data_IF_303054037950
#
_entry.id   IF_303054037950
#
_cell.length_a   1.000
_cell.length_b   1.000
_cell.length_c   1.000
_cell.angle_alpha   90.00
_cell.angle_beta   90.00
_cell.angle_gamma   90.00
#
_symmetry.space_group_name_H-M   'P 1'
#
loop_
_entity.id
_entity.type
_entity.pdbx_description
1 polymer ?
#
# COMPACT_ATOMS: atom_id res chain seq x y z
N UNK A 1 7.32 12.98 15.22
CA UNK A 1 6.86 12.19 14.44
C UNK A 1 6.34 11.04 15.42
N UNK A 2 4.99 11.29 15.37
CA UNK A 2 4.14 10.15 15.73
C UNK A 2 4.25 8.29 15.54
N UNK A 3 4.50 8.27 16.55
CA UNK A 3 4.91 6.88 16.60
C UNK A 3 4.92 6.21 18.06
N UNK A 4 3.89 5.01 18.00
CA UNK A 4 3.58 4.17 18.99
C UNK A 4 5.05 3.61 19.87
N UNK A 5 5.40 3.60 21.27
CA UNK A 5 6.53 3.56 21.37
C UNK A 5 6.70 1.92 21.48
N UNK A 6 5.86 1.15 21.53
CA UNK A 6 5.59 -0.18 21.82
C UNK A 6 5.57 -1.21 20.24
N UNK A 7 4.74 -0.72 19.50
CA UNK A 7 4.52 -1.41 18.36
C UNK A 7 5.27 -0.13 16.89
N UNK A 8 5.74 0.57 17.49
CA UNK A 8 6.32 1.68 16.30
C UNK A 8 5.20 2.36 15.19
N UNK A 9 4.05 1.92 14.98
CA UNK A 9 3.22 2.05 14.16
C UNK A 9 1.84 2.87 15.08
N UNK A 10 0.54 3.48 14.83
CA UNK A 10 -0.33 3.73 15.22
C UNK A 10 -1.52 2.78 15.06
N UNK A 11 -1.88 1.90 14.02
CA UNK A 11 -2.81 1.20 13.41
C UNK A 11 -3.79 1.59 13.04
N UNK A 12 -5.08 0.94 13.08
CA UNK A 12 -6.49 2.13 12.98
C UNK A 12 -7.59 1.16 13.41
N UNK A 13 -8.33 1.82 13.24
CA UNK A 13 -9.36 1.40 14.59
C UNK A 13 -10.97 1.26 13.27
N UNK A 14 -11.51 0.16 13.40
CA UNK A 14 -13.10 -0.04 12.72
C UNK A 14 -13.80 0.15 14.44
N UNK A 15 -14.65 0.62 14.13
CA UNK A 15 -15.78 1.35 14.95
C UNK A 15 -17.12 1.84 14.30
N UNK A 16 -17.98 2.24 15.10
CA UNK A 16 -19.54 2.38 15.23
C UNK A 16 -19.29 3.89 15.24
N UNK A 17 -20.06 4.81 14.19
CA UNK A 17 -20.26 5.95 14.59
C UNK A 17 -21.12 6.25 15.74
N UNK A 18 -21.25 6.97 17.13
CA UNK A 18 -22.03 6.86 17.95
C UNK A 18 -22.27 8.30 18.08
N UNK A 19 -21.30 9.06 17.76
CA UNK A 19 -22.02 10.82 17.47
C UNK A 19 -21.65 11.61 17.01
N UNK A 20 -22.33 12.48 16.70
CA UNK A 20 -21.81 13.53 15.36
C UNK A 20 -22.01 15.02 16.19
N UNK A 21 -20.70 14.97 16.34
CA UNK A 21 -20.45 16.88 16.95
C UNK A 21 -21.51 17.81 16.31
N UNK A 22 -21.94 18.78 16.88
CA UNK A 22 -23.22 19.43 16.22
C UNK A 22 -22.31 20.35 15.44
N UNK A 23 -21.03 20.66 15.62
CA UNK A 23 -20.98 21.70 14.09
C UNK A 23 -20.67 21.33 13.17
N UNK A 24 -20.68 19.58 13.27
CA UNK A 24 -20.21 18.93 11.90
C UNK A 24 -22.05 18.44 11.21
N UNK A 25 -22.84 18.28 12.29
CA UNK A 25 -24.20 17.90 11.54
C UNK A 25 -24.52 19.33 10.21
N UNK A 26 -25.05 17.91 9.17
CA UNK A 26 -25.66 17.88 8.35
C UNK A 26 -24.24 18.38 7.22
N UNK A 27 -22.81 18.72 7.68
CA UNK A 27 -21.91 18.97 6.72
C UNK A 27 -20.60 17.84 6.73
N UNK A 28 -21.15 15.94 7.64
CA UNK A 28 -20.69 15.13 6.98
C UNK A 28 -21.63 14.12 6.64
N UNK A 29 -21.12 12.97 5.75
CA UNK A 29 -21.37 12.07 4.92
C UNK A 29 -21.79 11.21 5.93
N UNK A 30 -21.31 11.26 6.98
CA UNK A 30 -21.27 10.29 8.23
C UNK A 30 -22.98 10.48 9.19
N UNK A 31 -23.92 9.01 9.01
CA UNK A 31 -24.93 8.71 10.21
C UNK A 31 -24.54 8.38 11.47
N UNK A 32 -25.36 8.29 12.66
CA UNK A 32 -24.94 7.63 13.50
C UNK A 32 -25.47 5.91 13.40
N UNK A 33 -24.88 4.83 13.68
CA UNK A 33 -25.52 3.99 13.13
C UNK A 33 -24.39 3.72 12.12
N UNK A 34 -23.52 4.47 11.61
CA UNK A 34 -22.19 3.84 10.25
C UNK A 34 -21.08 3.29 11.11
N UNK A 35 -20.71 2.14 10.17
CA UNK A 35 -19.10 1.80 10.61
C UNK A 35 -18.49 2.14 9.75
N UNK A 36 -17.53 2.42 10.58
CA UNK A 36 -16.24 2.79 9.76
C UNK A 36 -14.81 2.33 10.01
N UNK A 37 -13.71 2.49 9.18
CA UNK A 37 -12.73 1.96 9.62
C UNK A 37 -11.83 3.98 9.42
N UNK A 38 -11.42 4.32 10.75
CA UNK A 38 -10.11 5.17 10.52
C UNK A 38 -8.96 5.15 9.75
N UNK A 39 -9.01 5.95 9.27
CA UNK A 39 -7.31 5.99 8.31
C UNK A 39 -6.37 6.97 8.77
N UNK A 40 -6.58 7.96 9.91
CA UNK A 40 -5.71 8.40 10.41
C UNK A 40 -4.87 7.43 11.53
N UNK A 41 -3.73 7.42 12.12
CA UNK A 41 -2.87 6.61 12.43
C UNK A 41 -3.38 7.27 14.09
N UNK A 42 -3.68 5.97 14.85
CA UNK A 42 -4.33 6.18 16.22
C UNK A 42 -3.54 6.78 17.25
N UNK A 43 -2.24 6.89 17.20
CA UNK A 43 -1.22 8.17 17.62
C UNK A 43 -1.71 9.12 17.90
N UNK A 44 -3.11 9.58 16.84
CA UNK A 44 -3.27 11.21 16.55
C UNK A 44 -4.98 11.33 16.81
N UNK A 45 -5.35 9.89 17.37
CA UNK A 45 -6.65 9.49 17.84
C UNK A 45 -7.16 9.68 18.90
N UNK A 46 -7.46 10.32 19.90
CA UNK A 46 -7.99 10.20 21.52
C UNK A 46 -8.67 8.99 21.40
N UNK A 47 -8.41 7.83 22.20
CA UNK A 47 -9.05 6.36 22.32
C UNK A 47 -9.18 6.24 23.42
N UNK A 48 -10.57 5.85 24.44
CA UNK A 48 -10.61 5.84 25.74
C UNK A 48 -11.23 4.15 25.89
N UNK A 49 -10.46 2.98 26.17
CA UNK A 49 -10.66 1.78 26.52
C UNK A 49 -11.34 1.27 27.91
N UNK A 50 -12.56 1.47 27.75
CA UNK A 50 -13.03 1.01 28.89
C UNK A 50 -13.35 -0.92 29.03
N UNK A 51 -12.73 -1.65 28.47
CA UNK A 51 -12.67 -2.97 28.64
C UNK A 51 -11.95 -3.70 27.31
N UNK A 52 -10.96 -4.57 27.76
CA UNK A 52 -10.12 -5.65 26.70
C UNK A 52 -11.22 -6.64 26.60
N UNK A 53 -11.77 -6.90 25.27
CA UNK A 53 -12.66 -8.38 25.40
C UNK A 53 -11.67 -9.37 24.89
N UNK A 54 -10.71 -9.10 23.91
CA UNK A 54 -10.15 -10.39 23.26
C UNK A 54 -9.12 -9.34 22.71
N UNK A 55 -7.62 -10.40 22.80
CA UNK A 55 -6.55 -9.72 22.24
C UNK A 55 -6.17 -11.14 21.47
N UNK A 56 -5.78 -10.74 19.60
CA UNK A 56 -5.49 -11.82 18.90
C UNK A 56 -4.46 -11.60 18.23
N UNK A 57 -3.30 -12.28 18.92
CA UNK A 57 -1.85 -12.24 18.73
C UNK A 57 -1.14 -12.58 17.36
N UNK A 58 -1.89 -13.45 16.19
CA UNK A 58 -1.58 -14.01 15.69
C UNK A 58 -2.15 -13.24 14.26
N UNK A 59 -2.89 -12.08 14.21
CA UNK A 59 -3.64 -11.25 13.55
C UNK A 59 -3.47 -8.99 13.52
N UNK A 60 -2.31 -9.40 14.78
CA UNK A 60 -2.47 -8.04 15.28
C UNK A 60 -3.47 -6.95 15.99
N UNK A 61 -4.53 -8.33 16.66
CA UNK A 61 -5.70 -7.36 16.69
C UNK A 61 -6.07 -7.49 17.99
N UNK A 62 -6.69 -6.09 18.62
CA UNK A 62 -7.62 -6.44 19.93
C UNK A 62 -8.98 -5.42 19.56
N UNK A 63 -10.40 -6.08 20.38
CA UNK A 63 -11.35 -6.23 20.43
C UNK A 63 -11.50 -5.40 21.87
N UNK A 64 -12.19 -4.45 21.83
CA UNK A 64 -12.34 -3.34 22.84
C UNK A 64 -13.27 -2.97 23.37
N UNK A 65 -14.57 -2.44 24.28
CA UNK A 65 -15.13 -1.47 24.53
C UNK A 65 -14.51 -0.45 24.86
N UNK A 66 -15.11 0.90 24.09
CA UNK A 66 -14.25 2.06 23.89
C UNK A 66 -14.90 3.01 23.27
N UNK A 67 -14.48 3.94 23.35
CA UNK A 67 -14.69 5.24 22.47
C UNK A 67 -13.72 6.20 21.66
N UNK A 68 -13.22 6.36 20.62
CA UNK A 68 -12.58 7.18 20.29
C UNK A 68 -12.94 8.56 19.46
N UNK A 69 -12.20 9.23 19.32
CA UNK A 69 -12.81 10.65 18.47
C UNK A 69 -12.20 10.82 17.32
N UNK A 70 -13.08 10.66 15.99
CA UNK A 70 -12.27 11.28 14.64
C UNK A 70 -12.15 12.66 14.97
N UNK A 71 -11.71 13.57 14.99
CA UNK A 71 -11.72 14.65 14.43
C UNK A 71 -12.09 15.33 12.74
N UNK A 72 -12.63 16.15 12.29
CA UNK A 72 -12.74 17.11 11.13
C UNK A 72 -12.34 16.54 10.00
N UNK A 73 -10.53 16.59 10.30
CA UNK A 73 -9.54 16.26 9.61
C UNK A 73 -9.41 15.11 9.34
N UNK A 74 -10.12 14.25 9.90
CA UNK A 74 -9.84 13.03 10.43
C UNK A 74 -10.44 12.08 8.58
N UNK A 75 -9.42 11.34 8.11
CA UNK A 75 -9.99 10.60 7.23
C UNK A 75 -10.74 9.46 7.60
N UNK A 76 -11.82 8.43 7.19
CA UNK A 76 -12.16 7.24 7.33
C UNK A 76 -12.58 6.72 5.85
N UNK A 77 -12.94 5.54 6.02
CA UNK A 77 -13.92 4.91 4.98
C UNK A 77 -14.80 4.15 5.77
N UNK A 78 -16.15 4.41 4.82
CA UNK A 78 -16.97 3.36 5.34
C UNK A 78 -17.12 2.02 5.29
N UNK A 79 -17.34 0.70 6.04
CA UNK A 79 -17.47 -0.20 5.69
C UNK A 79 -18.56 -0.75 4.82
N UNK A 80 -18.19 -1.28 3.60
CA UNK A 80 -19.33 -1.65 2.71
C UNK A 80 -19.53 -3.14 3.12
N UNK A 81 -20.98 -3.19 2.83
CA UNK A 81 -21.60 -4.34 3.26
C UNK A 81 -21.72 -5.54 2.70
N UNK A 82 -21.26 -5.52 1.26
CA UNK A 82 -20.85 -6.42 0.39
C UNK A 82 -19.30 -7.12 0.80
N UNK A 83 -18.64 -7.06 1.66
CA UNK A 83 -17.42 -7.39 2.40
C UNK A 83 -17.39 -7.58 3.56
N UNK A 84 -16.59 -8.98 3.95
CA UNK A 84 -16.33 -8.70 5.30
C UNK A 84 -15.30 -7.42 6.30
N UNK A 85 -15.77 -7.44 7.19
CA UNK A 85 -14.77 -5.98 7.82
C UNK A 85 -13.18 -6.36 7.76
N UNK A 86 -13.21 -7.92 8.66
CA UNK A 86 -11.71 -7.79 8.45
C UNK A 86 -11.05 -8.30 7.09
N UNK A 87 -11.75 -8.56 5.77
CA UNK A 87 -11.35 -8.25 4.55
C UNK A 87 -11.22 -6.71 4.05
N UNK A 88 -12.36 -5.99 4.39
CA UNK A 88 -12.22 -4.67 4.31
C UNK A 88 -10.89 -3.84 4.74
N UNK A 89 -10.96 -4.12 6.00
CA UNK A 89 -9.87 -3.27 6.77
C UNK A 89 -8.53 -3.83 6.60
N UNK A 90 -8.12 -5.10 5.98
CA UNK A 90 -6.84 -5.38 5.62
C UNK A 90 -6.52 -5.06 4.67
N UNK A 91 -7.51 -4.42 3.59
CA UNK A 91 -7.00 -4.28 2.28
C UNK A 91 -6.91 -2.26 2.24
N UNK A 92 -7.52 -1.58 3.02
CA UNK A 92 -7.63 -0.37 3.59
C UNK A 92 -6.70 0.28 4.27
N UNK A 93 -5.50 -0.87 5.25
CA UNK A 93 -4.01 -0.61 5.83
C UNK A 93 -3.40 -0.06 5.17
N UNK A 94 -3.43 -0.35 3.39
CA UNK A 94 -2.42 -0.48 2.39
C UNK A 94 -2.90 0.70 1.34
N UNK A 95 -4.25 0.71 1.77
CA UNK A 95 -4.91 1.33 0.52
C UNK A 95 -4.21 2.82 -0.50
N UNK A 96 -3.34 3.49 0.01
CA UNK A 96 -2.44 4.65 -0.79
C UNK A 96 -1.52 3.94 -1.35
N UNK A 97 -0.93 2.71 -1.49
CA UNK A 97 -0.19 2.42 -2.65
C UNK A 97 -1.20 2.09 -3.73
N UNK A 98 -2.04 0.92 -3.70
CA UNK A 98 -2.60 1.10 -5.27
C UNK A 98 -3.27 2.45 -5.77
N UNK A 99 -3.60 3.18 -4.90
CA UNK A 99 -4.59 4.64 -5.27
C UNK A 99 -3.11 5.06 -6.12
N UNK A 100 -2.24 5.29 -4.99
CA UNK A 100 -1.22 6.05 -6.01
C UNK A 100 -0.46 5.47 -7.52
N UNK A 101 -0.17 4.35 -7.45
CA UNK A 101 0.08 3.66 -8.53
C UNK A 101 -1.14 3.67 -9.38
N UNK A 102 -2.89 3.78 -8.87
CA UNK A 102 -3.79 4.47 -9.95
C UNK A 102 -3.29 5.61 -10.56
N UNK A 103 -3.04 6.46 -9.75
CA UNK A 103 -2.60 8.07 -10.15
C UNK A 103 -1.31 7.81 -11.32
N UNK A 104 -0.41 6.94 -11.45
CA UNK A 104 0.80 7.44 -11.89
C UNK A 104 1.21 6.55 -13.07
N UNK A 105 0.48 5.26 -12.90
CA UNK A 105 0.85 4.59 -14.39
C UNK A 105 -0.21 4.62 -14.88
N UNK A 106 0.06 4.93 -16.38
CA UNK A 106 0.05 5.22 -17.43
C UNK A 106 -0.58 4.09 -18.33
N UNK A 107 -1.09 3.84 -19.54
CA UNK A 107 -1.23 3.43 -20.97
C UNK A 107 0.12 3.40 -21.80
N UNK A 108 0.78 1.92 -21.61
CA UNK A 108 2.05 1.24 -22.40
C UNK A 108 3.16 1.69 -21.43
N UNK A 109 2.84 1.78 -19.57
CA UNK A 109 4.08 2.13 -18.80
C UNK A 109 4.63 0.65 -18.58
N UNK A 110 6.17 0.50 -18.43
CA UNK A 110 6.29 -0.52 -18.00
C UNK A 110 6.95 0.06 -16.29
N UNK A 111 6.30 -0.69 -15.74
CA UNK A 111 6.17 -0.75 -14.32
C UNK A 111 6.61 -1.95 -13.13
N UNK A 112 7.99 -1.76 -12.54
CA UNK A 112 8.53 -1.91 -11.44
C UNK A 112 7.56 -2.45 -10.18
N UNK A 113 7.35 -3.48 -9.54
CA UNK A 113 6.85 -3.19 -8.04
C UNK A 113 7.85 -4.15 -7.30
N UNK A 114 8.75 -3.27 -6.39
CA UNK A 114 9.63 -4.32 -5.43
C UNK A 114 8.63 -4.96 -4.08
N UNK A 115 8.88 -5.54 -3.67
CA UNK A 115 7.56 -6.45 -2.64
C UNK A 115 6.38 -6.82 -3.29
N UNK A 116 6.39 -7.17 -4.43
CA UNK A 116 5.21 -7.51 -5.64
C UNK A 116 4.50 -8.53 -4.82
N UNK A 117 4.80 -9.72 -4.27
CA UNK A 117 4.11 -10.70 -3.47
C UNK A 117 3.85 -10.03 -1.86
N UNK A 118 3.79 -9.66 -1.69
CA UNK A 118 3.35 -8.55 -0.19
C UNK A 118 1.86 -8.33 -0.31
N UNK A 119 1.47 -7.78 0.83
CA UNK A 119 0.11 -7.17 0.95
C UNK A 119 -0.30 -6.07 -0.24
N UNK A 120 0.45 -4.82 -0.15
CA UNK A 120 0.12 -3.93 -0.84
C UNK A 120 1.25 -3.88 -2.22
N UNK A 121 1.73 -5.13 -1.95
CA UNK A 121 2.43 -5.42 -4.02
C UNK A 121 1.43 -5.75 -4.81
N UNK A 122 0.56 -6.74 -4.47
CA UNK A 122 -0.28 -7.77 -4.36
C UNK A 122 -1.27 -6.73 -5.53
N UNK A 123 -1.43 -5.50 -5.15
CA UNK A 123 -3.07 -4.75 -4.95
C UNK A 123 -2.36 -4.12 -6.49
N UNK A 124 -0.92 -3.54 -5.74
CA UNK A 124 -0.38 -2.67 -6.95
C UNK A 124 0.32 -3.32 -8.46
N UNK A 125 0.48 -4.58 -8.18
CA UNK A 125 0.59 -5.46 -9.16
C UNK A 125 -0.63 -5.17 -10.10
N UNK A 126 -2.04 -5.94 -9.68
CA UNK A 126 -3.59 -5.75 -10.07
C UNK A 126 -3.98 -4.57 -10.80
N UNK A 127 -3.82 -3.42 -10.23
CA UNK A 127 -3.89 -2.00 -10.65
C UNK A 127 -2.52 -1.30 -11.57
N UNK A 128 -1.25 -2.08 -11.08
CA UNK A 128 -0.63 -1.36 -12.64
C UNK A 128 -1.24 -1.89 -13.77
N UNK A 129 -1.47 -3.59 -13.93
CA UNK A 129 -1.74 -4.06 -15.08
C UNK A 129 -2.87 -3.91 -15.78
N UNK A 130 -3.93 -3.19 -14.81
CA UNK A 130 -5.20 -2.96 -15.21
C UNK A 130 -4.80 -1.07 -15.80
N UNK A 131 -3.61 -0.46 -15.79
CA UNK A 131 -3.89 1.11 -15.96
C UNK A 131 -2.39 1.05 -17.30
N UNK A 132 -1.57 0.09 -16.98
CA UNK A 132 -0.52 0.07 -17.83
C UNK A 132 -0.81 -0.59 -19.34
N UNK A 133 -2.29 -1.10 -19.14
CA UNK A 133 -2.96 -2.24 -20.44
C UNK A 133 -2.56 -3.32 -20.90
N UNK A 134 -2.67 -3.48 -22.22
CA UNK A 134 -1.80 -4.63 -23.26
C UNK A 134 -0.36 -4.33 -23.64
N UNK A 135 -0.30 -3.06 -23.71
CA UNK A 135 0.59 -2.76 -24.79
C UNK A 135 2.04 -2.26 -23.42
N UNK A 136 1.76 -2.15 -21.84
CA UNK A 136 2.36 -1.89 -21.05
C UNK A 136 2.67 -3.25 -20.70
N UNK A 137 3.56 -3.11 -19.48
CA UNK A 137 4.52 -4.55 -18.85
C UNK A 137 4.46 -3.92 -17.29
N UNK A 138 4.42 -5.07 -16.84
CA UNK A 138 4.40 -4.92 -15.37
C UNK A 138 4.94 -5.98 -14.73
N UNK A 139 6.59 -5.86 -13.93
CA UNK A 139 7.17 -6.58 -13.12
C UNK A 139 7.01 -6.51 -11.87
N UNK A 140 7.09 -8.25 -11.78
CA UNK A 140 7.26 -7.85 -9.88
C UNK A 140 8.33 -9.01 -9.39
N UNK A 141 9.19 -8.31 -8.45
CA UNK A 141 10.18 -8.37 -7.47
C UNK A 141 9.61 -9.12 -6.58
N UNK A 142 10.17 -10.16 -6.18
CA UNK A 142 9.51 -11.04 -4.93
C UNK A 142 10.48 -11.36 -3.98
N UNK A 143 10.50 -11.28 -2.90
CA UNK A 143 11.63 -11.84 -1.77
C UNK A 143 12.19 -12.67 -1.52
N UNK A 144 10.70 -13.61 -2.18
CA UNK A 144 10.63 -15.29 -1.63
C UNK A 144 9.71 -15.87 -2.68
N UNK A 145 10.62 -17.33 -3.39
CA UNK A 145 10.25 -17.92 -4.07
C UNK A 145 8.35 -18.16 -3.41
N UNK A 146 8.10 -18.40 -2.56
CA UNK A 146 6.76 -18.51 -1.95
C UNK A 146 6.02 -17.41 -2.25
N UNK A 147 6.25 -16.18 -2.07
CA UNK A 147 6.12 -14.84 -2.39
C UNK A 147 5.27 -14.39 -3.96
N UNK A 148 6.65 -14.76 -4.67
CA UNK A 148 6.79 -15.27 -6.04
C UNK A 148 5.40 -16.11 -6.99
N UNK A 149 5.70 -17.62 -6.35
CA UNK A 149 4.97 -18.54 -6.70
C UNK A 149 2.88 -18.09 -6.33
N UNK A 150 2.72 -17.25 -5.05
CA UNK A 150 1.23 -16.74 -4.85
C UNK A 150 1.55 -15.46 -6.37
N UNK A 151 2.23 -14.85 -6.79
CA UNK A 151 2.10 -13.96 -7.52
C UNK A 151 1.60 -14.48 -9.05
N UNK A 152 2.63 -15.01 -9.21
CA UNK A 152 2.58 -16.10 -10.66
C UNK A 152 0.52 -16.72 -10.69
N UNK A 153 0.70 -17.38 -9.61
CA UNK A 153 -0.91 -17.76 -9.38
C UNK A 153 -1.93 -16.71 -9.56
N UNK A 154 -1.85 -15.47 -9.62
CA UNK A 154 -2.39 -14.15 -9.39
C UNK A 154 -2.99 -13.78 -10.84
N UNK A 155 -1.44 -13.94 -11.66
CA UNK A 155 -1.45 -13.64 -13.04
C UNK A 155 -1.59 -12.00 -13.79
N UNK A 156 -0.74 -11.30 -12.70
CA UNK A 156 -1.24 -10.26 -12.90
C UNK A 156 0.14 -9.46 -12.92
N UNK A 157 1.64 -9.94 -13.28
CA UNK A 157 2.64 -9.05 -13.72
C UNK A 157 2.85 -10.17 -15.13
N UNK A 158 3.67 -9.46 -15.89
CA UNK A 158 4.37 -10.05 -16.99
C UNK A 158 5.83 -10.58 -16.99
N UNK A 159 6.24 -10.48 -15.97
CA UNK A 159 7.25 -10.80 -15.70
C UNK A 159 7.39 -11.28 -13.80
N UNK A 160 7.96 -11.86 -13.91
CA UNK A 160 8.12 -12.17 -11.97
C UNK A 160 9.60 -12.55 -11.46
N UNK A 161 10.56 -12.49 -10.46
CA UNK A 161 11.60 -12.94 -10.49
C UNK A 161 11.73 -12.50 -8.83
N UNK A 162 12.94 -13.43 -8.50
CA UNK A 162 13.33 -13.67 -7.13
C UNK A 162 14.22 -12.93 -6.85
N UNK A 163 14.95 -11.90 -5.90
CA UNK A 163 15.97 -11.00 -5.50
C UNK A 163 15.82 -10.25 -4.44
N UNK A 164 17.16 -10.37 -3.75
CA UNK A 164 17.01 -9.29 -2.58
C UNK A 164 17.29 -7.69 -2.86
N UNK A 165 16.43 -7.27 -2.84
CA UNK A 165 15.99 -5.25 -3.18
C UNK A 165 16.97 -5.10 -2.56
N UNK A 166 17.95 -5.12 -1.77
CA UNK A 166 18.58 -4.15 -0.77
C UNK A 166 20.28 -4.65 -1.52
N UNK A 167 20.50 -5.50 -2.49
CA UNK A 167 21.62 -5.74 -3.71
C UNK A 167 20.92 -4.97 -4.88
N UNK A 168 21.69 -3.93 -5.27
CA UNK A 168 20.91 -2.88 -6.42
C UNK A 168 21.26 -3.26 -8.07
N UNK A 169 22.09 -4.31 -8.14
CA UNK A 169 22.99 -4.70 -9.19
C UNK A 169 22.88 -6.03 -10.02
N UNK A 170 22.41 -6.57 -9.34
CA UNK A 170 22.25 -7.92 -9.65
C UNK A 170 20.11 -7.55 -10.32
N UNK A 171 19.67 -6.62 -9.32
CA UNK A 171 18.17 -6.30 -9.58
C UNK A 171 18.29 -5.25 -11.25
N UNK A 172 19.40 -4.45 -10.91
CA UNK A 172 19.20 -3.59 -12.05
C UNK A 172 19.65 -4.30 -13.62
N UNK A 173 20.69 -5.39 -13.53
CA UNK A 173 20.75 -6.39 -14.29
C UNK A 173 19.65 -7.32 -14.69
N UNK A 174 19.19 -7.65 -14.12
CA UNK A 174 17.54 -8.21 -14.45
C UNK A 174 16.48 -7.56 -14.96
N UNK A 175 16.74 -6.30 -14.65
CA UNK A 175 15.75 -5.29 -15.42
C UNK A 175 15.94 -4.97 -17.08
N UNK A 176 17.32 -4.57 -16.59
CA UNK A 176 18.26 -4.45 -18.15
C UNK A 176 17.44 -5.75 -19.37
N UNK A 177 17.70 -7.20 -18.57
CA UNK A 177 17.13 -8.18 -19.81
C UNK A 177 15.81 -8.06 -19.83
N UNK A 178 14.92 -8.09 -19.15
CA UNK A 178 13.68 -7.79 -19.42
C UNK A 178 13.30 -6.55 -20.18
N UNK A 179 13.71 -5.94 -19.90
CA UNK A 179 13.18 -4.41 -20.73
C UNK A 179 14.26 -4.23 -21.69
N UNK A 180 14.89 -5.08 -21.99
CA UNK A 180 15.78 -4.54 -23.10
C UNK A 180 16.75 -3.36 -23.13
N UNK A 181 16.93 -3.05 -22.09
CA UNK A 181 18.09 -1.86 -21.40
C UNK A 181 16.95 -0.04 -21.52
N UNK A 182 16.05 -0.23 -21.83
CA UNK A 182 15.24 1.00 -21.18
C UNK A 182 14.45 1.17 -20.22
N UNK A 183 14.77 0.14 -19.15
CA UNK A 183 14.53 0.39 -17.86
C UNK A 183 13.00 0.53 -17.85
N UNK A 184 12.29 0.98 -16.44
CA UNK A 184 11.05 1.42 -16.05
C UNK A 184 10.34 2.80 -15.79
N UNK A 185 9.55 2.83 -16.59
CA UNK A 185 9.09 4.09 -16.58
C UNK A 185 8.50 4.40 -14.58
N UNK A 186 8.28 3.47 -14.09
CA UNK A 186 7.70 3.99 -12.87
C UNK A 186 8.09 2.61 -12.20
N UNK A 187 8.83 2.91 -10.52
CA UNK A 187 8.99 2.12 -9.91
C UNK A 187 8.67 2.34 -8.13
N UNK A 188 7.58 0.85 -8.01
CA UNK A 188 6.89 1.44 -6.68
C UNK A 188 7.63 0.57 -5.74
N UNK A 189 7.93 0.92 -4.60
CA UNK A 189 8.92 0.48 -3.84
C UNK A 189 7.66 -0.25 -2.40
N UNK A 190 7.66 -1.01 -2.22
CA UNK A 190 6.44 -1.60 -1.59
C UNK A 190 7.15 -2.08 -0.27
N UNK A 191 8.77 -2.58 0.00
CA UNK A 191 9.29 -3.75 1.24
C UNK A 191 9.27 -2.55 2.33
N UNK A 192 9.58 -3.33 3.24
CA UNK A 192 9.45 -2.78 4.65
C UNK A 192 10.84 -2.69 4.92
N UNK A 193 11.78 -2.73 4.20
CA UNK A 193 13.16 -3.07 4.42
C UNK A 193 13.83 -2.40 4.21
N UNK A 194 15.14 -1.82 5.12
CA UNK A 194 16.19 -0.41 4.94
C UNK A 194 16.75 -0.80 3.48
N UNK A 195 17.71 0.23 2.89
CA UNK A 195 18.81 0.05 2.00
C UNK A 195 18.27 -0.36 0.63
N UNK A 196 16.87 -0.24 0.28
CA UNK A 196 16.27 -0.27 -1.16
C UNK A 196 16.35 0.84 -2.02
N UNK A 197 16.53 1.99 -1.17
CA UNK A 197 16.29 3.06 -2.45
C UNK A 197 17.25 3.00 -3.96
N UNK A 198 18.22 2.33 -3.70
CA UNK A 198 19.15 2.61 -5.00
C UNK A 198 18.75 1.75 -5.59
N UNK A 199 18.32 0.10 -5.52
CA UNK A 199 17.68 -0.56 -6.38
C UNK A 199 16.30 -0.25 -6.80
N UNK A 200 15.86 1.13 -5.93
CA UNK A 200 14.27 1.37 -7.19
C UNK A 200 14.86 2.46 -7.95
N UNK A 201 15.79 3.44 -7.63
CA UNK A 201 16.29 4.37 -8.44
C UNK A 201 17.11 4.25 -9.52
N UNK A 202 17.99 2.71 -9.59
CA UNK A 202 18.70 2.41 -10.87
C UNK A 202 17.91 1.64 -11.84
N UNK A 203 16.67 1.02 -11.28
CA UNK A 203 15.69 0.47 -12.24
C UNK A 203 14.86 1.72 -13.05
N UNK A 204 15.07 2.40 -12.47
CA UNK A 204 13.96 3.42 -13.07
C UNK A 204 14.54 4.18 -14.46
N UNK A 205 14.05 4.73 -15.36
CA UNK A 205 14.50 5.29 -16.47
C UNK A 205 15.12 6.98 -16.28
N UNK A 206 15.40 7.47 -17.28
CA UNK A 206 15.75 9.14 -16.91
C UNK A 206 14.10 9.28 -17.28
N UNK A 207 13.74 10.45 -15.96
CA UNK A 207 12.27 11.39 -15.98
C UNK A 207 11.36 10.16 -15.67
N UNK A 208 12.02 9.07 -14.84
CA UNK A 208 10.75 7.91 -14.85
C UNK A 208 10.41 8.90 -13.00
N UNK A 209 9.50 7.74 -12.93
CA UNK A 209 8.78 8.18 -11.18
C UNK A 209 9.35 6.51 -10.47
N UNK A 210 10.29 7.60 -9.17
CA UNK A 210 10.05 6.07 -8.32
C UNK A 210 8.85 6.40 -7.20
N UNK A 211 8.20 5.71 -6.60
CA UNK A 211 7.24 5.89 -5.39
C UNK A 211 8.04 4.94 -4.20
N UNK A 212 8.24 5.14 -3.06
CA UNK A 212 8.59 4.93 -2.19
C UNK A 212 7.32 4.85 -0.96
N UNK A 213 6.47 3.95 -1.15
CA UNK A 213 5.38 3.59 -0.35
C UNK A 213 6.00 3.19 1.23
N UNK A 214 7.26 2.50 1.53
CA UNK A 214 7.90 1.71 2.32
C UNK A 214 7.67 3.01 3.47
N UNK A 215 7.36 2.87 4.50
CA UNK A 215 8.07 3.67 6.29
C UNK A 215 9.43 2.91 6.02
N UNK A 216 9.92 2.05 5.78
CA UNK A 216 11.62 2.00 6.17
C UNK A 216 12.36 3.25 5.06
N UNK A 217 12.07 3.59 4.03
CA UNK A 217 12.55 4.35 3.23
C UNK A 217 12.97 5.80 3.77
N UNK A 218 14.97 5.78 3.55
CA UNK A 218 15.36 6.88 3.92
C UNK A 218 15.53 7.71 2.75
N UNK A 219 15.02 8.94 3.30
CA UNK A 219 15.03 10.46 2.36
C UNK A 219 16.18 10.47 2.03
N UNK A 220 17.29 10.87 2.59
CA UNK A 220 18.62 11.10 2.86
C UNK A 220 19.00 10.11 1.67
N UNK A 221 18.90 8.89 1.72
CA UNK A 221 19.75 7.50 1.08
C UNK A 221 19.04 7.47 -0.69
N UNK A 222 17.70 8.18 -0.46
CA UNK A 222 17.14 8.31 -1.60
C UNK A 222 17.41 9.46 -2.39
N UNK A 223 17.81 10.84 -1.99
CA UNK A 223 18.11 11.98 -2.50
C UNK A 223 19.93 12.19 -2.69
N UNK A 224 20.57 11.62 -1.90
CA UNK A 224 22.10 11.32 -2.45
C UNK A 224 22.06 10.19 -3.55
N UNK A 225 20.93 8.99 -3.35
CA UNK A 225 21.42 7.81 -3.97
C UNK A 225 21.21 8.29 -5.42
N UNK A 226 20.39 9.13 -5.90
CA UNK A 226 20.04 9.93 -7.30
C UNK A 226 20.64 10.77 -7.59
N UNK A 227 21.17 11.68 -6.68
CA UNK A 227 22.72 12.41 -7.00
C UNK A 227 24.06 11.61 -7.36
N UNK A 228 24.41 10.99 -6.76
CA UNK A 228 25.11 10.22 -6.52
C UNK A 228 25.59 9.36 -8.06
N UNK A 229 24.38 8.56 -8.79
CA UNK A 229 24.46 8.41 -9.63
C UNK A 229 24.23 9.32 -11.09
N UNK A 230 23.94 10.22 -10.73
CA UNK A 230 23.28 10.95 -11.80
C UNK A 230 21.46 10.90 -12.53
N UNK A 231 21.16 9.91 -12.00
CA UNK A 231 19.64 9.73 -11.96
C UNK A 231 18.40 10.73 -12.13
N UNK A 232 18.27 11.50 -13.23
CA UNK A 232 16.66 12.33 -13.60
C UNK A 232 15.21 11.72 -13.08
N UNK A 233 15.22 11.08 -12.08
CA UNK A 233 13.89 10.48 -11.22
C UNK A 233 13.35 11.80 -10.65
N UNK A 234 11.54 11.47 -10.78
CA UNK A 234 10.84 12.15 -9.87
C UNK A 234 10.40 11.47 -8.82
N UNK A 235 11.08 12.06 -7.30
CA UNK A 235 10.33 10.92 -6.12
C UNK A 235 9.44 11.20 -5.43
N UNK A 236 8.09 10.54 -5.01
CA UNK A 236 7.18 10.11 -3.94
C UNK A 236 7.69 9.42 -3.23
N UNK A 237 7.43 10.09 -1.83
CA UNK A 237 8.18 9.51 -0.36
C UNK A 237 7.12 9.80 0.57
N UNK A 238 6.96 8.79 0.99
CA UNK A 238 6.00 8.11 1.58
C UNK A 238 3.89 8.65 1.72
N UNK A 239 3.57 8.82 2.51
CA UNK A 239 2.29 9.12 2.73
C UNK A 239 0.94 7.97 1.96
N UNK A 240 0.47 7.22 3.01
CA UNK A 240 -0.70 6.27 2.70
C UNK A 240 -1.96 7.11 1.94
N UNK A 241 -1.96 8.39 1.85
CA UNK A 241 -3.02 8.69 1.84
C UNK A 241 -3.09 9.43 -0.06
N UNK A 242 -4.24 9.43 -0.79
CA UNK A 242 -3.91 9.51 -1.85
C UNK A 242 -5.94 9.44 -2.02
N UNK A 243 -6.30 10.84 -2.50
CA UNK A 243 -7.98 11.08 -2.86
C UNK A 243 -8.51 10.04 -3.16
N UNK A 244 -9.44 9.37 -2.60
CA UNK A 244 -10.57 8.18 -2.92
C UNK A 244 -9.50 6.97 -2.57
N UNK A 245 -8.75 6.88 -2.29
CA UNK A 245 -8.03 5.44 -2.05
C UNK A 245 -8.63 4.67 -1.57
N UNK A 246 -9.25 4.82 -0.30
CA UNK A 246 -10.37 3.69 -0.04
C UNK A 246 -11.09 3.22 -1.14
N UNK A 247 -11.86 3.77 -1.57
CA UNK A 247 -12.52 2.89 -2.82
C UNK A 247 -11.83 2.53 -3.83
N UNK A 248 -10.99 2.98 -4.43
CA UNK A 248 -10.21 2.34 -5.06
C UNK A 248 -9.65 1.33 -4.62
N UNK A 249 -9.19 1.20 -3.80
CA UNK A 249 -8.42 -0.37 -2.73
C UNK A 249 -9.93 -1.27 -3.18
N UNK A 250 -11.08 -1.04 -2.48
CA UNK A 250 -11.75 -1.77 -1.82
C UNK A 250 -12.58 -2.14 -3.24
N UNK A 251 -12.41 -0.99 -4.85
CA UNK A 251 -13.24 -1.99 -6.01
C UNK A 251 -12.25 -2.69 -6.39
N UNK A 252 -10.71 -2.72 -5.86
CA UNK A 252 -9.74 -4.03 -6.98
C UNK A 252 -10.08 -5.81 -6.52
N UNK A 253 -10.55 -5.36 -4.77
CA UNK A 253 -11.22 -6.89 -4.34
C UNK A 253 -12.50 -6.84 -5.12
N UNK A 254 -13.16 -6.09 -5.24
CA UNK A 254 -14.83 -6.51 -5.97
C UNK A 254 -14.56 -7.13 -7.76
N UNK A 255 -13.35 -6.83 -7.78
CA UNK A 255 -12.66 -6.82 -9.43
C UNK A 255 -11.88 -8.08 -9.40
N UNK A 256 -11.67 -8.82 -8.73
CA UNK A 256 -10.66 -9.88 -9.08
C UNK A 256 -10.90 -10.56 -7.70
N UNK A 257 -11.72 -11.66 -7.85
CA UNK A 257 -11.82 -12.64 -7.03
C UNK A 257 -10.62 -13.27 -6.45
N UNK A 258 -9.86 -13.76 -7.44
CA UNK A 258 -8.64 -14.35 -7.40
C UNK A 258 -7.86 -13.71 -6.40
N UNK A 259 -7.52 -12.22 -6.18
CA UNK A 259 -6.95 -11.23 -5.41
C UNK A 259 -7.92 -11.12 -4.04
N UNK A 260 -9.61 -11.37 -4.20
CA UNK A 260 -10.64 -11.51 -2.91
C UNK A 260 -9.82 -12.42 -1.81
N UNK A 261 -9.62 -13.94 -2.64
CA UNK A 261 -9.79 -14.79 -2.17
C UNK A 261 -8.43 -14.83 -1.47
N UNK A 262 -7.14 -14.55 -2.59
CA UNK A 262 -5.91 -14.65 -1.41
C UNK A 262 -5.93 -13.79 -0.10
N UNK A 263 -6.66 -12.42 -0.46
CA UNK A 263 -6.38 -11.25 0.78
C UNK A 263 -7.46 -12.19 1.78
N UNK A 264 -8.44 -12.64 1.58
CA UNK A 264 -9.00 -13.71 2.91
C UNK A 264 -8.18 -14.48 3.63
N UNK A 265 -8.00 -15.53 3.06
CA UNK A 265 -7.04 -16.77 3.37
C UNK A 265 -5.87 -16.17 4.14
N UNK A 266 -5.34 -14.67 3.96
CA UNK A 266 -3.86 -14.20 4.45
C UNK A 266 -3.86 -13.19 4.96
N UNK A 267 -4.88 -12.36 5.08
CA UNK A 267 -5.34 -11.37 6.27
C UNK A 267 -6.66 -11.42 6.71
N UNK A 268 -7.53 -11.80 6.49
CA UNK A 268 -9.04 -11.59 6.68
C UNK A 268 -9.18 -12.63 8.01
#
# INVERSE_FOLDING_TARGET
>A
KHRNPVTGSGGMLLGTVEKIGTALEGKTDLKVGDKIATLVSLSLTPLRIDKIKAIRKNVDQVDIDGKAILFESGIYAKIPADMPEKLALSALDVAGAPAQTARLVKPGDTVLIIGAGGKSGMLCCYEAKKRAGVTGKVIGLCGSEKSAHRLEELGFCDHIFTADATVPVPVLEKIEEITGGQLCDITINNVNIPDTEMTSILCTKDSGTVYFFSMATSFTKAALGAEGVGSDVTMIVGNGYTKGHAEITLQLLRESDSLRKVFTELYA
#
